data_IF_199982429766
#
_entry.id   IF_199982429766
#
_cell.length_a   1.000
_cell.length_b   1.000
_cell.length_c   1.000
_cell.angle_alpha   90.00
_cell.angle_beta   90.00
_cell.angle_gamma   90.00
#
_symmetry.space_group_name_H-M   'P 1'
#
loop_
_entity.id
_entity.type
_entity.pdbx_description
1 polymer ?
#
# COMPACT_ATOMS: atom_id res chain seq x y z
N UNK A 1 -21.18 -48.44 33.38
CA UNK A 1 -19.82 -47.43 33.32
C UNK A 1 -19.19 -47.48 32.36
N UNK A 2 -18.69 -48.14 32.18
CA UNK A 2 -17.68 -48.26 31.23
C UNK A 2 -17.49 -47.74 29.88
N UNK A 3 -18.71 -47.75 29.18
CA UNK A 3 -18.98 -47.55 27.72
C UNK A 3 -19.04 -46.31 27.12
N UNK A 4 -19.39 -45.19 28.37
CA UNK A 4 -19.44 -43.97 28.09
C UNK A 4 -18.44 -43.13 27.84
N UNK A 5 -17.04 -43.77 28.98
CA UNK A 5 -15.84 -42.84 28.68
C UNK A 5 -14.80 -43.07 27.88
N UNK A 6 -14.96 -43.74 26.89
CA UNK A 6 -14.23 -44.15 25.23
C UNK A 6 -14.79 -43.43 24.76
N UNK A 7 -16.43 -43.17 24.36
CA UNK A 7 -16.65 -42.47 23.33
C UNK A 7 -16.19 -40.65 23.17
N UNK A 8 -15.87 -40.43 24.47
CA UNK A 8 -15.34 -38.73 24.46
C UNK A 8 -13.94 -38.96 23.98
N UNK A 9 -13.26 -39.57 24.30
CA UNK A 9 -11.69 -39.67 24.31
C UNK A 9 -11.23 -39.78 22.36
N UNK A 10 -12.49 -40.31 21.89
CA UNK A 10 -12.47 -40.58 20.34
C UNK A 10 -12.79 -39.07 19.46
N UNK A 11 -13.58 -38.34 20.00
CA UNK A 11 -14.08 -37.35 19.93
C UNK A 11 -12.93 -35.83 19.58
N UNK A 12 -12.10 -36.00 20.69
CA UNK A 12 -10.79 -34.89 21.15
C UNK A 12 -9.56 -35.44 20.29
N UNK A 13 -9.62 -36.30 19.80
CA UNK A 13 -8.68 -37.05 18.59
C UNK A 13 -8.91 -36.50 17.36
N UNK A 14 -9.97 -36.50 16.88
CA UNK A 14 -10.36 -35.69 15.48
C UNK A 14 -10.77 -34.16 15.22
N UNK A 15 -10.71 -33.81 16.37
CA UNK A 15 -10.07 -32.44 16.01
C UNK A 15 -8.67 -31.96 15.90
N UNK A 16 -8.13 -32.79 14.72
CA UNK A 16 -7.12 -32.08 14.03
C UNK A 16 -7.34 -30.85 13.43
N UNK A 17 -6.34 -30.31 14.00
CA UNK A 17 -6.05 -28.36 13.37
C UNK A 17 -6.71 -28.59 12.15
N UNK A 18 -7.77 -28.10 11.57
CA UNK A 18 -8.09 -27.58 10.26
C UNK A 18 -7.22 -26.39 9.74
N UNK A 19 -6.14 -26.48 9.69
CA UNK A 19 -4.99 -25.42 9.11
C UNK A 19 -5.85 -25.32 7.62
N UNK A 20 -6.93 -24.26 7.44
CA UNK A 20 -7.21 -23.87 6.44
C UNK A 20 -6.49 -22.97 5.48
N UNK A 21 -6.34 -23.34 4.59
CA UNK A 21 -5.28 -22.79 3.12
C UNK A 21 -5.89 -21.33 3.64
N UNK A 22 -4.22 -20.51 3.66
CA UNK A 22 -4.76 -19.28 3.91
C UNK A 22 -4.07 -18.53 2.77
N UNK A 23 -4.75 -17.61 1.88
CA UNK A 23 -3.95 -16.60 0.71
C UNK A 23 -4.11 -15.31 0.97
N UNK A 24 -3.20 -14.24 0.97
CA UNK A 24 -2.55 -13.37 1.04
C UNK A 24 -2.34 -12.69 0.38
N UNK A 25 -3.33 -11.72 -0.61
CA UNK A 25 -2.44 -10.69 -1.68
C UNK A 25 -1.92 -9.55 -0.80
N UNK A 26 -0.80 -9.37 -1.44
CA UNK A 26 0.16 -8.33 -1.18
C UNK A 26 0.10 -7.34 -2.32
N UNK A 27 -0.75 -6.26 -2.00
CA UNK A 27 -0.23 -5.24 -2.97
C UNK A 27 0.62 -3.94 -2.41
N UNK A 28 1.80 -3.95 -3.07
CA UNK A 28 2.90 -2.83 -2.70
C UNK A 28 3.26 -1.39 -3.85
N UNK A 29 3.81 -0.85 -3.48
CA UNK A 29 4.48 0.33 -4.46
C UNK A 29 5.67 0.42 -3.66
N UNK A 30 6.90 1.24 -4.15
CA UNK A 30 8.01 1.55 -4.04
C UNK A 30 8.08 2.75 -4.52
N UNK A 31 8.75 3.95 -4.22
CA UNK A 31 9.96 4.75 -4.89
C UNK A 31 8.78 5.60 -5.83
N UNK A 32 7.51 5.69 -5.58
CA UNK A 32 6.43 6.35 -5.98
C UNK A 32 6.98 7.83 -6.87
N UNK A 33 8.05 8.70 -5.43
CA UNK A 33 8.46 9.99 -5.81
C UNK A 33 8.02 11.05 -6.38
N UNK A 34 6.58 11.78 -5.71
CA UNK A 34 5.64 12.10 -5.93
C UNK A 34 5.04 12.19 -7.48
N UNK A 35 5.31 10.76 -7.90
CA UNK A 35 4.54 10.73 -9.12
C UNK A 35 2.76 10.74 -9.65
N UNK A 36 2.14 12.01 -8.86
CA UNK A 36 0.82 11.92 -8.39
C UNK A 36 -0.06 11.90 -9.72
N UNK A 37 0.51 12.27 -10.73
CA UNK A 37 0.42 12.64 -12.21
C UNK A 37 0.90 11.67 -13.12
N UNK A 38 0.08 11.23 -14.60
CA UNK A 38 0.92 10.07 -15.15
C UNK A 38 1.97 10.77 -15.80
N UNK A 39 2.96 9.92 -15.78
CA UNK A 39 4.24 9.73 -16.29
C UNK A 39 4.24 9.31 -17.80
N UNK A 40 5.50 9.94 -18.93
CA UNK A 40 5.89 9.17 -19.58
C UNK A 40 6.56 7.99 -20.09
N UNK A 41 6.93 7.73 -21.01
CA UNK A 41 8.14 5.93 -20.33
C UNK A 41 9.71 6.93 -20.29
N UNK A 42 9.95 7.90 -20.11
CA UNK A 42 11.09 8.73 -19.94
C UNK A 42 11.30 9.42 -18.48
N UNK A 43 9.66 8.39 -17.41
CA UNK A 43 9.84 9.21 -15.99
C UNK A 43 10.01 10.82 -15.79
N UNK A 44 8.83 11.09 -17.21
CA UNK A 44 8.90 12.40 -16.88
C UNK A 44 6.93 13.19 -17.15
N UNK A 45 6.91 14.32 -16.48
CA UNK A 45 5.31 15.01 -16.82
C UNK A 45 4.59 14.32 -18.01
N UNK A 46 3.47 13.90 -18.18
CA UNK A 46 3.01 13.04 -19.40
C UNK A 46 1.85 14.39 -19.87
N UNK A 47 1.90 14.72 -20.99
CA UNK A 47 0.98 15.75 -21.40
C UNK A 47 -0.46 15.33 -22.21
N UNK A 48 -1.17 15.74 -21.96
CA UNK A 48 -2.67 15.27 -22.17
C UNK A 48 -2.99 14.67 -23.32
N UNK A 49 -2.22 14.74 -24.56
CA UNK A 49 -2.47 14.55 -25.61
C UNK A 49 -2.11 13.05 -25.75
N UNK A 50 -0.73 13.10 -25.19
CA UNK A 50 -0.28 11.68 -25.34
C UNK A 50 -1.13 10.69 -23.76
N UNK A 51 -1.71 11.48 -23.35
CA UNK A 51 -2.49 10.70 -22.10
C UNK A 51 -3.63 10.15 -22.79
N UNK A 52 -4.11 10.51 -23.44
CA UNK A 52 -5.58 10.68 -24.55
C UNK A 52 -5.18 9.34 -25.36
N UNK A 53 -3.92 9.03 -25.70
CA UNK A 53 -3.35 8.45 -26.80
C UNK A 53 -2.94 6.74 -26.10
N UNK A 54 -3.15 7.21 -25.03
CA UNK A 54 -2.76 6.09 -24.37
C UNK A 54 -1.06 5.59 -24.24
N UNK A 55 -0.06 6.68 -24.33
CA UNK A 55 1.43 6.50 -24.15
C UNK A 55 1.63 6.86 -22.66
N UNK A 56 1.10 7.31 -21.94
CA UNK A 56 1.56 7.53 -20.20
C UNK A 56 1.03 6.44 -19.56
N UNK A 57 1.50 6.36 -17.96
CA UNK A 57 1.17 5.52 -17.53
C UNK A 57 1.74 5.77 -15.63
N UNK A 58 1.49 5.17 -14.82
CA UNK A 58 1.27 5.95 -13.85
C UNK A 58 0.38 6.22 -13.08
N UNK A 59 0.70 7.46 -11.74
CA UNK A 59 -0.09 8.54 -11.69
C UNK A 59 -1.35 7.84 -10.61
N UNK A 60 -1.64 8.54 -10.00
CA UNK A 60 -2.15 8.51 -8.51
C UNK A 60 -3.66 7.67 -8.67
N UNK A 61 -4.32 8.67 -9.73
CA UNK A 61 -5.74 7.99 -10.21
C UNK A 61 -5.79 6.67 -10.96
N UNK A 62 -4.85 6.29 -11.83
CA UNK A 62 -4.66 4.85 -12.33
C UNK A 62 -4.30 4.04 -11.03
N UNK A 63 -3.46 4.40 -10.13
CA UNK A 63 -2.58 3.30 -8.97
C UNK A 63 -3.91 3.25 -8.39
N UNK A 64 -5.08 3.94 -7.80
CA UNK A 64 -6.21 3.76 -7.17
C UNK A 64 -7.71 2.81 -7.47
N UNK A 65 -7.37 2.61 -9.22
CA UNK A 65 -8.41 2.24 -9.60
C UNK A 65 -7.55 0.50 -9.76
N UNK A 66 -6.61 0.35 -9.87
CA UNK A 66 -5.31 -1.12 -9.90
C UNK A 66 -5.64 -1.19 -8.52
N UNK A 67 -5.47 -0.72 -7.04
CA UNK A 67 -5.48 -1.34 -6.49
C UNK A 67 -6.99 -1.56 -6.19
N UNK A 68 -8.04 -0.79 -6.28
CA UNK A 68 -9.49 -1.52 -6.52
C UNK A 68 -10.00 -2.26 -6.66
N UNK A 69 -9.13 -2.50 -8.07
CA UNK A 69 -9.69 -4.06 -8.76
C UNK A 69 -9.03 -5.23 -8.48
N UNK A 70 -8.03 -5.05 -7.59
CA UNK A 70 -6.86 -5.92 -7.10
C UNK A 70 -7.72 -6.27 -5.98
N UNK A 71 -7.92 -5.56 -4.66
CA UNK A 71 -8.73 -5.69 -3.52
C UNK A 71 -10.10 -5.96 -3.99
N UNK A 72 -11.06 -6.36 -4.80
CA UNK A 72 -12.16 -6.73 -5.55
C UNK A 72 -11.66 -8.13 -5.67
N UNK A 73 -10.48 -8.36 -6.83
CA UNK A 73 -10.39 -9.95 -7.05
C UNK A 73 -9.75 -10.66 -5.93
N UNK A 74 -9.67 -10.29 -4.45
CA UNK A 74 -8.89 -10.98 -3.19
C UNK A 74 -9.86 -10.80 -1.69
N UNK A 75 -9.46 -12.13 -1.48
CA UNK A 75 -10.39 -12.64 -0.34
C UNK A 75 -9.41 -11.77 1.11
N UNK A 76 -8.11 -11.54 0.78
CA UNK A 76 -7.35 -11.03 1.96
C UNK A 76 -6.36 -10.49 0.80
N UNK A 77 -6.20 -9.13 1.66
CA UNK A 77 -5.41 -8.09 0.80
C UNK A 77 -4.77 -7.47 1.81
N UNK A 78 -3.41 -6.97 2.10
CA UNK A 78 -2.62 -6.00 2.47
C UNK A 78 -2.08 -4.77 1.15
N UNK A 79 -2.51 -4.06 1.82
CA UNK A 79 -1.41 -2.40 0.46
C UNK A 79 -0.48 -2.01 1.34
N UNK A 80 0.94 -2.08 0.87
CA UNK A 80 1.94 -1.62 1.83
C UNK A 80 2.77 -0.75 0.77
N UNK A 81 3.62 0.14 1.23
CA UNK A 81 4.27 0.73 0.93
C UNK A 81 6.36 0.51 1.50
N UNK A 82 7.12 0.82 0.43
CA UNK A 82 8.00 0.47 0.24
C UNK A 82 9.62 1.37 0.99
N UNK A 83 8.91 2.78 0.90
CA UNK A 83 9.50 4.20 0.97
C UNK A 83 9.67 4.44 -0.41
N UNK A 84 10.44 6.12 0.30
CA UNK A 84 10.76 6.92 -0.91
C UNK A 84 9.25 7.73 -1.93
N UNK A 85 8.32 8.08 -1.26
CA UNK A 85 7.19 8.73 -1.54
C UNK A 85 7.62 10.13 -1.70
N UNK A 86 8.60 10.57 -1.07
CA UNK A 86 8.77 11.77 -1.26
C UNK A 86 9.88 12.29 -2.00
N UNK A 87 10.21 13.14 -2.12
CA UNK A 87 11.00 13.95 -3.65
C UNK A 87 10.22 13.77 -4.86
N UNK A 88 11.09 14.31 -6.25
CA UNK A 88 10.91 13.76 -7.44
C UNK A 88 10.17 14.57 -8.57
N UNK A 89 9.13 15.32 -7.90
CA UNK A 89 7.78 16.48 -8.81
C UNK A 89 7.84 18.03 -7.85
N UNK A 90 7.77 18.52 -8.42
CA UNK A 90 7.01 19.78 -8.25
C UNK A 90 6.03 19.74 -6.78
N UNK A 91 5.17 18.80 -6.89
CA UNK A 91 4.55 18.11 -5.32
C UNK A 91 5.28 18.31 -4.69
N UNK A 92 6.14 17.65 -4.49
CA UNK A 92 7.08 17.73 -3.15
C UNK A 92 7.48 18.84 -2.76
N UNK A 93 7.90 19.75 -3.96
CA UNK A 93 8.86 20.88 -3.16
C UNK A 93 7.52 22.13 -2.71
N UNK A 94 6.19 21.92 -3.27
CA UNK A 94 5.25 23.00 -3.06
C UNK A 94 4.55 21.49 -1.67
N UNK A 95 4.39 21.00 -1.78
CA UNK A 95 3.67 20.84 -0.58
C UNK A 95 4.12 19.72 0.90
N UNK A 96 5.34 19.30 0.52
CA UNK A 96 5.90 18.50 1.61
C UNK A 96 5.66 17.21 1.55
N UNK A 97 5.64 16.42 2.50
CA UNK A 97 4.69 15.21 3.04
C UNK A 97 3.27 15.11 2.90
N UNK A 98 2.77 16.81 3.10
CA UNK A 98 1.38 16.61 3.67
C UNK A 98 0.44 15.91 2.06
N UNK A 99 0.68 16.80 1.04
CA UNK A 99 0.35 15.57 -0.34
C UNK A 99 0.76 14.03 -0.22
N UNK A 100 1.34 13.38 0.45
CA UNK A 100 1.79 11.95 0.37
C UNK A 100 1.20 11.64 1.34
N UNK A 101 1.05 12.29 2.46
CA UNK A 101 0.07 11.82 3.47
C UNK A 101 -1.65 11.81 3.02
N UNK A 102 -1.99 12.83 2.81
CA UNK A 102 -3.39 12.55 1.85
C UNK A 102 -3.68 11.89 1.41
N UNK A 103 -2.80 11.33 0.21
CA UNK A 103 -2.99 10.29 -1.15
C UNK A 103 -3.12 9.28 -0.47
N UNK A 104 -1.85 8.65 0.17
CA UNK A 104 -1.65 7.67 1.17
C UNK A 104 -2.96 7.36 2.21
N UNK A 105 -3.42 8.16 2.99
CA UNK A 105 -4.48 7.92 3.72
C UNK A 105 -6.06 7.77 2.71
N UNK A 106 -6.07 8.49 1.49
CA UNK A 106 -7.33 8.07 0.53
C UNK A 106 -7.34 6.89 -0.15
N UNK A 107 -6.27 6.55 -0.27
CA UNK A 107 -5.82 5.11 -1.23
C UNK A 107 -5.94 3.67 0.10
N UNK A 108 -6.07 3.99 1.10
CA UNK A 108 -5.92 3.61 2.47
C UNK A 108 -4.95 2.04 2.23
N UNK A 109 -3.56 2.54 2.46
CA UNK A 109 -2.11 1.78 2.75
C UNK A 109 -2.44 1.26 4.59
N UNK A 110 -1.85 0.12 3.83
CA UNK A 110 -1.76 -0.87 5.68
C UNK A 110 -0.73 -0.31 6.53
N UNK A 111 0.87 -0.25 5.99
CA UNK A 111 1.78 0.01 6.60
C UNK A 111 2.44 1.03 5.08
N UNK A 112 3.82 1.49 5.81
CA UNK A 112 4.84 1.60 4.94
C UNK A 112 6.70 1.54 5.46
N UNK A 113 7.32 1.49 4.84
CA UNK A 113 8.50 1.58 5.64
C UNK A 113 9.35 3.55 5.26
N UNK A 114 10.32 3.48 6.07
CA UNK A 114 11.07 5.08 5.71
C UNK A 114 11.99 4.86 5.01
N UNK A 115 11.83 5.27 3.69
CA UNK A 115 12.88 5.55 2.61
C UNK A 115 13.84 6.54 2.69
N UNK A 116 15.31 6.80 2.22
CA UNK A 116 16.03 7.57 2.32
C UNK A 116 15.50 9.35 1.92
N UNK A 117 14.44 9.30 0.76
CA UNK A 117 14.11 10.56 0.76
C UNK A 117 13.61 10.97 1.57
N UNK A 118 12.55 10.15 3.15
CA UNK A 118 11.34 11.14 3.51
C UNK A 118 12.62 11.64 4.50
N UNK A 119 14.13 11.44 4.55
CA UNK A 119 14.58 12.48 5.44
C UNK A 119 15.28 13.95 4.75
N UNK A 120 15.24 13.76 3.50
CA UNK A 120 15.27 14.87 2.60
C UNK A 120 15.42 15.74 3.30
N UNK A 121 13.99 16.63 3.70
CA UNK A 121 13.87 18.36 4.72
C UNK A 121 14.23 18.05 5.72
N UNK A 122 14.87 16.89 6.94
CA UNK A 122 14.90 16.70 8.07
C UNK A 122 13.83 15.87 8.57
N UNK A 123 14.43 15.09 9.96
CA UNK A 123 13.18 14.25 10.62
C UNK A 123 12.19 14.76 11.28
N UNK A 124 11.88 16.53 11.34
CA UNK A 124 11.22 17.28 11.39
C UNK A 124 10.13 16.95 10.49
N UNK A 125 9.74 16.86 9.32
CA UNK A 125 9.38 16.77 8.08
C UNK A 125 8.98 14.98 8.24
N UNK A 126 9.66 14.66 8.24
CA UNK A 126 9.35 12.96 8.71
C UNK A 126 8.66 13.11 9.22
N UNK A 127 8.58 13.17 10.72
CA UNK A 127 7.50 13.09 12.07
C UNK A 127 6.07 14.33 11.41
N UNK A 128 6.58 15.12 10.63
CA UNK A 128 4.88 15.81 10.71
C UNK A 128 3.88 14.74 9.33
N UNK A 129 4.96 13.52 8.57
CA UNK A 129 4.07 13.08 7.86
C UNK A 129 4.02 12.16 8.75
N UNK A 130 4.52 11.53 9.64
CA UNK A 130 4.28 10.54 10.27
C UNK A 130 3.00 10.67 11.15
N UNK A 131 2.84 11.92 11.37
CA UNK A 131 1.52 12.36 12.57
C UNK A 131 0.38 12.76 11.28
N UNK A 132 0.68 12.47 10.33
CA UNK A 132 -0.54 12.95 9.64
C UNK A 132 -1.27 11.63 8.52
N UNK A 133 -0.36 10.66 8.55
CA UNK A 133 -1.07 9.58 8.41
C UNK A 133 -1.56 8.44 9.09
N UNK A 134 -2.44 7.58 8.54
CA UNK A 134 -3.48 6.74 9.69
C UNK A 134 -3.21 5.49 9.80
N UNK A 135 -2.29 5.28 9.25
CA UNK A 135 -1.43 3.81 9.36
C UNK A 135 -0.37 3.25 9.70
N UNK A 136 0.74 2.76 10.38
CA UNK A 136 1.72 2.71 11.09
C UNK A 136 2.77 2.95 9.87
N UNK A 137 4.00 3.61 10.41
CA UNK A 137 5.32 3.85 9.54
C UNK A 137 6.20 3.23 10.77
N UNK A 138 6.77 2.10 9.92
CA UNK A 138 7.62 1.32 10.59
C UNK A 138 9.48 1.38 10.11
#
# INVERSE_FOLDING_TARGET
>A
MMRLTQTVAALALTAGTAAADYSLTILHTNDFHARFEPISKYDSGCGSEDNAEGKCFGGSARLVTAIADAKARSNNSILVDGGDQFQGTLFYTYYKGALAAEMMNKVGYDAMTVGNHEFDDGPEVLAGFMSAVNFPVL
#
